data_IF_048802839710
#
_entry.id   IF_048802839710
#
_cell.length_a   1.000
_cell.length_b   1.000
_cell.length_c   1.000
_cell.angle_alpha   90.00
_cell.angle_beta   90.00
_cell.angle_gamma   90.00
#
_symmetry.space_group_name_H-M   'P 1'
#
loop_
_entity.id
_entity.type
_entity.pdbx_description
1 polymer ?
#
# COMPACT_ATOMS: atom_id res chain seq x y z
N UNK A 1 -4.57 -9.57 22.44
CA UNK A 1 -3.88 -8.73 22.72
C UNK A 1 -2.88 -9.21 23.57
N UNK A 2 -1.56 -9.16 23.41
CA UNK A 2 -0.56 -9.45 24.65
C UNK A 2 -0.12 -7.95 25.75
N UNK A 3 0.24 -8.10 26.54
CA UNK A 3 0.99 -7.14 27.08
C UNK A 3 2.64 -7.48 27.39
N UNK A 4 3.10 -6.58 26.65
CA UNK A 4 5.15 -6.69 26.74
C UNK A 4 5.43 -5.58 27.11
N UNK A 5 6.28 -5.73 28.03
CA UNK A 5 7.12 -4.55 28.35
C UNK A 5 7.75 -3.61 27.34
N UNK A 6 7.63 -2.07 27.25
CA UNK A 6 8.77 -1.59 26.79
C UNK A 6 10.03 -1.43 26.86
N UNK A 7 10.92 -1.73 25.62
CA UNK A 7 12.42 -2.24 26.03
C UNK A 7 13.07 -1.14 26.52
N UNK A 8 14.11 -1.41 27.46
CA UNK A 8 14.40 -0.51 28.50
C UNK A 8 14.99 0.60 27.86
N UNK A 9 15.77 0.61 26.44
CA UNK A 9 16.29 1.31 25.90
C UNK A 9 15.18 2.07 25.09
N UNK A 10 14.33 2.05 24.51
CA UNK A 10 13.33 3.39 23.87
C UNK A 10 12.77 3.93 25.07
N UNK A 11 12.75 5.09 24.41
CA UNK A 11 12.02 6.24 25.19
C UNK A 11 10.23 5.90 24.62
N UNK A 12 9.44 5.49 25.06
CA UNK A 12 8.07 5.53 24.10
C UNK A 12 7.12 6.77 24.06
N UNK A 13 8.03 8.03 24.98
CA UNK A 13 7.50 8.97 24.55
C UNK A 13 7.91 9.37 23.20
N UNK A 14 9.23 9.72 22.99
CA UNK A 14 8.84 9.74 21.77
C UNK A 14 8.91 8.84 20.34
N UNK A 15 9.34 7.84 21.16
CA UNK A 15 8.63 6.58 20.01
C UNK A 15 7.04 6.57 19.41
N UNK A 16 6.27 7.15 20.78
CA UNK A 16 4.97 6.92 19.93
C UNK A 16 4.76 7.96 19.17
N UNK A 17 5.55 9.11 19.28
CA UNK A 17 5.11 10.37 18.76
C UNK A 17 4.13 10.87 18.98
N UNK A 18 3.28 11.73 17.88
CA UNK A 18 2.18 12.16 17.63
C UNK A 18 0.59 11.30 18.41
N UNK A 19 0.63 9.96 18.13
CA UNK A 19 0.04 8.99 18.49
C UNK A 19 -0.33 8.82 19.87
N UNK A 20 -1.58 8.99 19.81
CA UNK A 20 -2.06 8.66 21.85
C UNK A 20 -1.61 7.21 22.30
N UNK A 21 -0.85 7.38 23.65
CA UNK A 21 -0.98 6.01 24.56
C UNK A 21 -2.03 5.17 24.72
N UNK A 22 -1.96 4.03 24.65
CA UNK A 22 -2.12 2.42 24.47
C UNK A 22 -2.35 2.38 26.02
N UNK A 23 -3.27 1.25 26.50
CA UNK A 23 -3.33 0.33 27.48
C UNK A 23 -3.49 -0.98 27.37
N UNK A 24 -2.35 -1.90 27.43
CA UNK A 24 -1.38 -2.10 27.41
C UNK A 24 -0.48 -1.16 26.42
N UNK A 25 0.76 -0.25 26.47
CA UNK A 25 1.29 0.36 25.60
C UNK A 25 2.29 -0.25 24.81
N UNK A 26 2.28 -1.68 24.85
CA UNK A 26 2.52 -2.65 23.48
C UNK A 26 2.40 -4.05 23.55
N UNK A 27 1.18 -3.88 22.62
CA UNK A 27 0.35 -5.21 22.82
C UNK A 27 1.01 -6.38 21.70
N UNK A 28 2.07 -6.05 20.85
CA UNK A 28 2.92 -7.40 20.43
C UNK A 28 4.09 -7.24 20.52
N UNK A 29 4.67 -8.69 20.18
CA UNK A 29 5.89 -9.53 20.32
C UNK A 29 7.16 -8.66 19.61
N UNK A 30 6.95 -8.48 19.03
CA UNK A 30 8.30 -7.69 18.03
C UNK A 30 7.89 -6.41 18.41
N UNK A 31 8.78 -5.26 19.07
CA UNK A 31 8.62 -4.17 18.72
C UNK A 31 8.82 -3.22 18.30
N UNK A 32 10.03 -3.49 17.27
CA UNK A 32 10.05 -2.58 16.42
C UNK A 32 9.61 -2.78 14.31
N UNK A 33 9.07 -4.05 14.83
CA UNK A 33 8.48 -4.23 13.25
C UNK A 33 6.94 -4.52 13.55
N UNK A 34 6.28 -5.40 14.33
CA UNK A 34 5.12 -5.54 14.04
C UNK A 34 3.93 -3.86 14.25
N UNK A 35 4.46 -2.93 14.29
CA UNK A 35 4.04 -1.96 14.90
C UNK A 35 3.34 -1.09 13.92
N UNK A 36 4.09 -1.27 12.67
CA UNK A 36 3.39 -0.91 10.95
C UNK A 36 1.70 -1.56 10.60
N UNK A 37 1.58 -3.19 11.68
CA UNK A 37 0.34 -3.57 11.30
C UNK A 37 -0.55 -3.00 12.09
N UNK A 38 -0.32 -2.05 13.15
CA UNK A 38 -1.13 -1.18 14.19
C UNK A 38 -1.37 -0.06 13.56
N UNK A 39 -2.87 0.51 12.71
CA UNK A 39 -3.24 1.76 12.30
C UNK A 39 -3.05 2.94 13.17
N UNK A 40 -2.86 2.71 14.40
CA UNK A 40 -2.23 3.97 15.60
C UNK A 40 -0.95 4.12 15.32
N UNK A 41 -0.12 3.53 14.98
CA UNK A 41 1.20 3.50 14.92
C UNK A 41 1.54 3.35 13.39
N UNK A 42 1.07 2.65 11.98
CA UNK A 42 1.94 2.57 11.12
C UNK A 42 0.43 2.16 10.21
N UNK A 43 0.26 1.71 8.83
CA UNK A 43 -0.29 1.72 8.07
C UNK A 43 -0.66 0.48 7.31
N UNK A 44 0.11 -0.36 7.24
CA UNK A 44 0.24 -2.17 6.73
C UNK A 44 1.21 -1.75 6.06
N UNK A 45 1.10 -3.12 5.30
CA UNK A 45 1.90 -3.28 3.78
C UNK A 45 1.96 -2.60 2.82
N UNK A 46 0.24 -1.95 2.90
CA UNK A 46 -0.13 -0.39 1.91
C UNK A 46 0.80 0.42 2.19
N UNK A 47 0.69 0.84 3.88
CA UNK A 47 1.84 2.22 3.64
C UNK A 47 3.07 1.80 4.03
N UNK A 48 3.47 0.51 3.89
CA UNK A 48 4.91 0.33 4.16
C UNK A 48 5.78 0.25 2.67
N UNK A 49 5.07 -0.91 1.79
CA UNK A 49 5.43 -0.82 0.55
C UNK A 49 4.66 0.22 -0.78
N UNK A 50 3.61 0.85 -0.43
CA UNK A 50 2.61 1.79 -1.26
C UNK A 50 3.61 3.17 -1.64
N UNK A 51 4.00 3.96 -1.06
CA UNK A 51 5.08 4.84 -1.02
C UNK A 51 5.78 4.63 -2.12
N UNK A 52 6.96 3.61 -1.67
CA UNK A 52 8.23 2.96 -2.96
C UNK A 52 7.02 3.32 -4.49
N UNK A 53 6.35 1.83 -4.22
CA UNK A 53 5.94 1.12 -5.79
C UNK A 53 4.76 2.41 -6.24
N UNK A 54 4.04 3.03 -5.67
CA UNK A 54 2.88 3.95 -6.21
C UNK A 54 3.42 5.33 -6.63
N UNK A 55 5.00 5.56 -6.24
CA UNK A 55 5.60 6.63 -6.30
C UNK A 55 6.21 6.23 -8.17
N UNK A 56 6.97 5.21 -8.54
CA UNK A 56 7.33 4.77 -9.32
C UNK A 56 6.12 4.53 -10.66
N UNK A 57 4.90 4.06 -9.95
CA UNK A 57 3.53 4.20 -11.09
C UNK A 57 3.51 5.29 -11.26
N UNK A 58 3.23 6.27 -10.42
CA UNK A 58 2.73 7.81 -10.78
C UNK A 58 3.73 8.16 -11.73
N UNK A 59 5.03 8.45 -11.56
CA UNK A 59 6.12 8.70 -12.43
C UNK A 59 5.77 7.73 -13.62
N UNK A 60 6.15 6.75 -13.99
CA UNK A 60 5.78 6.26 -15.28
C UNK A 60 4.28 6.42 -16.06
N UNK A 61 3.35 6.60 -15.56
CA UNK A 61 1.99 7.34 -15.85
C UNK A 61 2.21 8.56 -16.33
N UNK A 62 3.05 9.59 -15.58
CA UNK A 62 3.44 10.98 -15.83
C UNK A 62 1.93 11.91 -15.13
N UNK A 63 1.51 11.16 -14.02
CA UNK A 63 0.40 11.42 -13.43
C UNK A 63 1.53 12.51 -11.77
N UNK A 64 0.68 14.13 -11.82
CA UNK A 64 1.10 14.65 -10.44
C UNK A 64 0.26 15.41 -9.61
N UNK A 65 -0.89 14.68 -9.53
CA UNK A 65 -1.71 14.72 -9.00
C UNK A 65 -2.21 13.97 -7.72
N UNK A 66 -3.49 13.80 -6.86
CA UNK A 66 -4.37 12.75 -6.46
C UNK A 66 -5.31 12.23 -7.14
N UNK A 67 -6.03 10.91 -6.96
CA UNK A 67 -7.17 10.55 -7.78
C UNK A 67 -7.84 10.99 -7.68
N UNK A 68 -9.11 10.62 -9.09
CA UNK A 68 -10.13 10.84 -8.73
C UNK A 68 -11.29 10.23 -7.77
N UNK A 69 -10.96 9.44 -7.43
CA UNK A 69 -11.73 8.27 -6.40
C UNK A 69 -10.78 7.04 -6.14
N UNK A 70 -11.18 5.77 -5.35
CA UNK A 70 -10.26 5.05 -4.69
C UNK A 70 -11.50 4.04 -4.48
N UNK A 71 -11.50 2.47 -4.16
CA UNK A 71 -11.89 1.95 -3.63
C UNK A 71 -10.81 0.38 -3.67
N UNK A 72 -11.26 0.18 -2.44
CA UNK A 72 -10.44 -1.06 -1.67
C UNK A 72 -11.15 -2.27 -1.12
N UNK A 73 -11.02 -3.33 -1.54
CA UNK A 73 -11.42 -4.72 -0.97
C UNK A 73 -10.06 -5.28 -0.06
N UNK A 74 -10.69 -6.41 0.66
CA UNK A 74 -9.23 -6.84 1.63
C UNK A 74 -9.51 -7.28 2.94
N UNK A 75 -8.63 -7.34 3.81
CA UNK A 75 -8.78 -7.51 5.26
C UNK A 75 -7.34 -8.15 5.52
N UNK A 76 -7.32 -8.18 6.90
CA UNK A 76 -6.24 -8.56 8.31
C UNK A 76 -6.95 -10.50 8.32
N UNK A 77 -6.41 -11.42 7.09
CA UNK A 77 -6.53 -12.75 6.33
C UNK A 77 -5.62 -13.63 6.74
N UNK A 78 -5.77 -14.89 7.02
CA UNK A 78 -5.20 -16.05 6.72
C UNK A 78 -3.75 -16.03 8.01
N UNK A 79 -3.43 -15.44 9.17
CA UNK A 79 -2.45 -15.40 9.40
C UNK A 79 -2.66 -16.61 10.09
N UNK A 80 -3.90 -17.13 11.20
CA UNK A 80 -4.03 -17.81 11.69
C UNK A 80 -3.79 -19.25 11.37
N UNK A 81 -3.97 -19.58 9.84
CA UNK A 81 -4.03 -20.68 8.54
C UNK A 81 -2.75 -20.55 8.77
N UNK A 82 -2.12 -19.59 8.24
CA UNK A 82 -0.54 -19.80 7.35
C UNK A 82 0.21 -20.27 8.63
N UNK A 83 0.87 -19.56 9.71
CA UNK A 83 1.37 -19.48 10.80
C UNK A 83 1.40 -21.25 11.44
N UNK A 84 -0.05 -21.72 11.67
CA UNK A 84 -0.44 -23.28 12.02
C UNK A 84 0.11 -23.06 13.57
N UNK A 85 0.24 -21.72 14.42
CA UNK A 85 0.89 -21.60 15.99
C UNK A 85 -0.87 -21.11 16.44
N UNK A 86 -1.66 -21.84 17.40
CA UNK A 86 -2.55 -22.20 18.18
C UNK A 86 -2.72 -20.82 18.93
N UNK A 87 -1.37 -20.44 19.62
CA UNK A 87 -1.29 -19.29 20.80
C UNK A 87 -0.67 -18.05 19.74
N UNK A 88 -0.60 -17.97 18.44
CA UNK A 88 -0.43 -16.97 17.75
C UNK A 88 -1.72 -15.98 18.08
N UNK A 89 -1.08 -14.78 18.89
CA UNK A 89 -2.28 -13.64 19.10
C UNK A 89 -1.55 -12.45 18.01
N UNK A 90 -2.63 -12.29 17.10
CA UNK A 90 -2.65 -11.15 16.10
C UNK A 90 -2.72 -9.85 16.86
N UNK A 91 -1.66 -8.57 16.64
CA UNK A 91 -2.01 -7.17 17.22
C UNK A 91 -2.09 -6.25 16.53
N UNK A 92 -2.25 -6.77 14.88
CA UNK A 92 -2.48 -5.61 13.96
C UNK A 92 -3.96 -5.44 13.80
N UNK A 93 -4.46 -4.63 12.94
CA UNK A 93 -5.94 -4.40 12.69
C UNK A 93 -5.63 -3.31 11.30
N UNK A 94 -4.36 -3.86 10.73
CA UNK A 94 -4.83 -3.65 9.35
C UNK A 94 -4.80 -4.12 8.36
N UNK A 95 -4.92 -3.99 7.22
CA UNK A 95 -5.42 -5.32 5.76
C UNK A 95 -3.50 -6.00 5.92
N UNK A 96 -3.52 -7.30 6.07
CA UNK A 96 -2.32 -7.81 5.07
C UNK A 96 -2.84 -7.96 3.76
N UNK A 97 -3.98 -8.22 3.34
CA UNK A 97 -4.14 -8.69 1.94
C UNK A 97 -5.08 -7.53 1.78
N UNK A 98 -4.48 -6.38 0.77
CA UNK A 98 -5.45 -5.05 0.19
C UNK A 98 -4.98 -4.90 -1.34
N UNK A 99 -6.43 -5.11 -2.16
CA UNK A 99 -6.04 -4.69 -3.01
C UNK A 99 -7.08 -3.22 -3.53
N UNK A 100 -6.24 -2.34 -3.80
CA UNK A 100 -6.97 -0.39 -3.63
C UNK A 100 -6.51 -0.33 -5.43
N UNK A 101 -7.90 0.24 -6.08
CA UNK A 101 -8.14 0.82 -7.47
C UNK A 101 -8.23 2.12 -6.90
N UNK A 102 -7.41 2.65 -8.04
CA UNK A 102 -7.64 4.17 -8.11
C UNK A 102 -7.69 4.81 -9.79
N UNK A 103 -8.50 5.45 -9.61
CA UNK A 103 -8.56 5.89 -11.01
C UNK A 103 -8.49 7.60 -11.14
N UNK A 104 -7.62 7.70 -12.17
CA UNK A 104 -6.98 9.18 -12.57
C UNK A 104 -7.95 9.56 -13.60
N UNK A 105 -8.76 9.06 -14.59
CA UNK A 105 -9.19 8.86 -15.50
C UNK A 105 -9.15 8.20 -16.26
N UNK A 106 -8.02 8.96 -17.00
CA UNK A 106 -7.60 8.09 -18.69
C UNK A 106 -6.30 7.09 -18.38
N UNK A 107 -6.18 6.99 -17.06
CA UNK A 107 -4.99 6.02 -16.57
C UNK A 107 -5.31 5.27 -15.23
N UNK A 108 -5.31 4.41 -14.87
CA UNK A 108 -5.51 3.48 -13.71
C UNK A 108 -3.91 3.25 -12.81
N UNK A 109 -4.14 3.06 -12.07
CA UNK A 109 -3.24 2.66 -10.49
C UNK A 109 -3.96 1.15 -9.47
N UNK A 110 -3.22 0.07 -10.00
CA UNK A 110 -4.02 -0.93 -9.14
C UNK A 110 -2.92 -1.75 -8.30
N UNK A 111 -2.94 -1.21 -6.57
CA UNK A 111 -1.77 -1.83 -5.74
C UNK A 111 -2.22 -3.06 -4.80
N UNK A 112 -1.68 -4.05 -5.16
CA UNK A 112 -1.69 -5.20 -4.48
C UNK A 112 -0.84 -5.88 -3.85
N UNK A 113 -1.57 -5.62 -2.08
CA UNK A 113 -0.69 -6.07 -0.94
C UNK A 113 -1.21 -8.14 -0.87
N UNK A 114 -0.34 -8.91 -0.98
CA UNK A 114 -0.59 -9.86 -0.41
C UNK A 114 0.26 -10.09 0.75
N UNK A 115 -0.38 -10.32 1.79
CA UNK A 115 0.80 -10.13 3.22
C UNK A 115 0.57 -11.99 3.55
N UNK A 116 -0.04 -13.30 2.77
CA UNK A 116 0.60 -14.11 3.00
C UNK A 116 1.51 -15.32 2.12
N UNK A 117 2.04 -16.27 1.69
CA UNK A 117 3.11 -16.53 0.99
C UNK A 117 2.76 -16.74 -0.20
N UNK A 118 3.38 -16.45 -0.75
CA UNK A 118 3.47 -15.76 -2.66
C UNK A 118 4.40 -17.44 -3.60
N UNK A 119 4.70 -18.11 -2.87
CA UNK A 119 5.86 -19.69 -3.32
C UNK A 119 4.77 -19.93 -4.87
N UNK A 120 3.57 -20.09 -4.43
CA UNK A 120 2.77 -21.33 -5.69
C UNK A 120 1.64 -20.31 -6.09
N UNK A 121 1.79 -18.84 -5.71
CA UNK A 121 0.41 -17.87 -5.60
C UNK A 121 0.11 -16.98 -6.08
N UNK A 122 1.42 -16.70 -7.06
CA UNK A 122 1.42 -14.94 -7.53
C UNK A 122 1.22 -15.04 -9.01
N UNK A 123 0.62 -16.62 -9.26
CA UNK A 123 0.12 -16.45 -11.05
C UNK A 123 0.97 -16.06 -12.13
N UNK A 124 0.72 -16.81 -13.00
CA UNK A 124 1.23 -16.91 -14.56
C UNK A 124 1.99 -15.33 -15.13
N UNK A 125 1.46 -14.28 -14.77
CA UNK A 125 1.35 -13.11 -15.49
C UNK A 125 2.54 -12.59 -14.36
N UNK A 126 2.44 -12.77 -13.10
CA UNK A 126 3.52 -12.44 -12.33
C UNK A 126 4.94 -13.02 -12.40
N UNK A 127 4.76 -14.36 -12.22
CA UNK A 127 5.65 -15.13 -12.56
C UNK A 127 6.41 -14.88 -13.92
N UNK A 128 5.94 -14.16 -15.40
CA UNK A 128 6.53 -13.48 -16.44
C UNK A 128 7.69 -12.62 -16.43
N UNK A 129 7.06 -11.57 -15.23
CA UNK A 129 7.62 -10.95 -15.22
C UNK A 129 8.17 -10.82 -13.88
N UNK A 130 8.52 -11.12 -12.97
CA UNK A 130 9.07 -11.23 -12.01
C UNK A 130 9.97 -12.68 -11.20
N UNK A 131 10.22 -13.69 -12.80
CA UNK A 131 10.76 -14.91 -12.76
C UNK A 131 9.52 -15.73 -11.24
N UNK A 132 10.07 -17.27 -11.94
CA UNK A 132 9.54 -17.95 -11.22
C UNK A 132 10.21 -18.37 -9.88
N UNK A 133 9.68 -18.55 -8.73
CA UNK A 133 10.56 -19.34 -7.42
C UNK A 133 9.82 -18.89 -6.19
N UNK A 134 10.50 -18.85 -5.06
CA UNK A 134 10.38 -18.47 -3.50
C UNK A 134 10.64 -16.72 -3.51
N UNK A 135 10.33 -16.35 -2.63
CA UNK A 135 10.18 -15.01 -2.26
C UNK A 135 9.11 -13.92 -2.50
N UNK A 136 9.49 -12.38 -1.60
CA UNK A 136 8.46 -11.43 -2.14
C UNK A 136 8.95 -10.83 -3.90
N UNK A 137 7.78 -10.46 -3.98
CA UNK A 137 7.66 -9.98 -5.53
C UNK A 137 7.09 -8.44 -5.35
N UNK A 138 7.97 -7.60 -5.62
CA UNK A 138 8.07 -6.10 -4.89
C UNK A 138 8.30 -5.36 -6.48
N UNK A 139 7.50 -4.37 -7.20
CA UNK A 139 7.95 -4.25 -8.33
C UNK A 139 6.59 -3.35 -8.69
N UNK A 140 6.44 -2.75 -9.83
CA UNK A 140 5.22 -2.07 -11.00
C UNK A 140 5.57 -3.28 -12.32
N UNK A 141 4.33 -2.91 -12.69
CA UNK A 141 3.79 -3.44 -14.53
C UNK A 141 3.66 -2.41 -14.70
N UNK A 142 3.99 -1.54 -15.54
CA UNK A 142 3.28 -0.92 -16.75
C UNK A 142 2.51 -1.39 -17.92
N UNK A 143 1.24 -1.06 -18.06
CA UNK A 143 0.42 -2.08 -19.28
C UNK A 143 0.09 -1.00 -20.12
N UNK A 144 1.17 -1.14 -21.34
CA UNK A 144 0.89 -0.41 -22.33
C UNK A 144 0.53 -1.01 -23.80
N UNK A 145 0.14 0.04 -24.77
CA UNK A 145 -0.75 -0.52 -25.87
C UNK A 145 0.32 -1.31 -26.90
N UNK A 146 1.42 -1.06 -26.30
CA UNK A 146 2.70 -1.64 -27.47
C UNK A 146 3.19 -2.99 -26.77
N UNK A 147 3.04 -3.34 -25.43
CA UNK A 147 3.38 -4.17 -24.91
C UNK A 147 3.94 -3.80 -23.43
N UNK A 148 4.52 -4.32 -22.39
CA UNK A 148 4.57 -4.19 -21.01
C UNK A 148 6.31 -3.50 -20.26
N UNK A 149 6.32 -2.90 -19.21
CA UNK A 149 7.42 -2.71 -18.50
C UNK A 149 7.56 -3.51 -17.21
N UNK A 150 8.41 -3.93 -16.49
CA UNK A 150 7.97 -4.49 -14.99
C UNK A 150 9.38 -4.15 -14.70
N UNK A 151 9.16 -3.26 -13.81
CA UNK A 151 10.14 -2.90 -12.78
C UNK A 151 10.30 -4.07 -11.60
N UNK A 152 11.51 -4.72 -11.25
CA UNK A 152 11.36 -5.60 -10.45
C UNK A 152 12.07 -5.92 -9.36
N UNK A 153 12.99 -4.39 -9.21
CA UNK A 153 13.93 -3.90 -7.63
C UNK A 153 14.19 -2.48 -8.51
N UNK A 154 14.78 -1.94 -7.43
CA UNK A 154 15.48 -0.32 -7.70
C UNK A 154 16.06 -0.25 -8.50
N UNK A 155 17.00 -1.25 -8.69
CA UNK A 155 17.80 -0.99 -10.07
C UNK A 155 17.38 -2.15 -11.64
N UNK A 156 16.49 -2.81 -11.47
CA UNK A 156 15.92 -3.64 -12.99
C UNK A 156 14.58 -3.33 -13.26
N UNK A 157 14.94 -2.80 -14.41
CA UNK A 157 13.53 -2.91 -15.25
C UNK A 157 13.87 -3.81 -16.31
N UNK A 158 12.88 -3.92 -17.00
CA UNK A 158 12.25 -5.17 -18.03
C UNK A 158 11.22 -4.88 -19.32
N UNK A 159 11.60 -4.32 -20.31
CA UNK A 159 10.52 -4.19 -21.72
C UNK A 159 9.87 -5.88 -21.76
N UNK A 160 9.10 -5.97 -22.44
CA UNK A 160 8.36 -7.05 -23.09
C UNK A 160 7.28 -7.07 -24.20
N UNK A 161 6.96 -7.60 -25.25
CA UNK A 161 6.29 -7.14 -26.10
C UNK A 161 4.72 -7.72 -25.98
N UNK A 162 3.66 -7.71 -26.78
CA UNK A 162 2.18 -7.61 -26.16
C UNK A 162 2.00 -9.59 -26.18
N UNK A 163 2.92 -10.28 -26.58
CA UNK A 163 3.16 -11.62 -25.94
C UNK A 163 3.90 -11.83 -24.95
N UNK A 164 4.35 -10.42 -24.17
CA UNK A 164 4.97 -10.89 -22.68
C UNK A 164 6.28 -11.43 -23.27
N UNK A 165 7.25 -11.48 -24.49
CA UNK A 165 8.17 -11.75 -24.83
C UNK A 165 9.49 -10.88 -24.47
N UNK A 166 10.23 -11.12 -23.58
CA UNK A 166 11.25 -10.18 -23.12
C UNK A 166 11.82 -9.53 -24.92
N UNK A 167 12.02 -8.26 -24.48
CA UNK A 167 12.71 -7.41 -25.56
C UNK A 167 13.61 -6.43 -25.27
N UNK A 168 14.11 -6.36 -23.83
CA UNK A 168 14.98 -5.53 -23.26
C UNK A 168 15.48 -5.19 -21.84
N UNK A 169 16.12 -5.42 -21.46
CA UNK A 169 16.98 -5.08 -19.69
C UNK A 169 17.39 -4.07 -19.39
N UNK A 170 16.91 -3.37 -18.66
CA UNK A 170 17.78 -2.04 -18.22
C UNK A 170 18.02 -2.55 -16.50
N UNK A 171 19.63 -2.02 -16.14
CA UNK A 171 20.23 -2.56 -14.91
C UNK A 171 20.62 -1.46 -14.80
N UNK A 172 20.72 -0.68 -13.18
CA UNK A 172 21.47 0.13 -12.55
C UNK A 172 22.26 -0.20 -11.61
N UNK A 173 23.22 0.25 -11.17
CA UNK A 173 23.31 0.05 -9.73
C UNK A 173 24.17 1.13 -9.22
N UNK A 174 24.02 0.97 -7.49
CA UNK A 174 24.10 2.29 -6.46
C UNK A 174 22.73 3.08 -6.53
N UNK A 175 22.02 3.17 -6.81
CA UNK A 175 20.61 3.68 -7.16
C UNK A 175 20.49 4.06 -5.63
N UNK A 176 20.47 3.45 -4.54
CA UNK A 176 20.50 4.39 -3.68
C UNK A 176 21.65 5.58 -3.00
N UNK A 177 22.28 5.72 -3.73
CA UNK A 177 23.95 6.58 -3.28
C UNK A 177 23.53 7.38 -3.82
N UNK A 178 22.94 6.86 -5.35
CA UNK A 178 22.21 8.25 -6.15
C UNK A 178 21.70 8.92 -6.19
N UNK A 179 20.57 8.52 -5.17
CA UNK A 179 19.25 9.06 -4.30
C UNK A 179 20.04 9.62 -3.04
N UNK A 180 20.58 9.75 -2.63
CA UNK A 180 21.78 10.49 -1.31
C UNK A 180 22.53 11.75 -1.87
N UNK A 181 23.14 11.22 -2.88
CA UNK A 181 24.07 12.05 -3.83
C UNK A 181 22.88 13.05 -4.25
N UNK A 182 22.00 13.09 -4.99
CA UNK A 182 20.68 14.06 -5.42
C UNK A 182 20.67 15.13 -4.61
N UNK A 183 20.11 14.67 -3.25
CA UNK A 183 19.91 15.36 -1.72
C UNK A 183 20.76 16.14 -1.77
N UNK A 184 21.94 15.55 -1.71
CA UNK A 184 23.38 16.23 -1.11
C UNK A 184 23.90 17.34 -1.77
N UNK A 185 23.99 17.01 -3.13
CA UNK A 185 23.84 17.92 -4.25
C UNK A 185 22.81 19.20 -4.38
N UNK A 186 22.07 19.00 -4.26
CA UNK A 186 20.82 19.97 -3.91
C UNK A 186 20.90 21.43 -2.52
N UNK A 187 21.65 20.24 -1.20
CA UNK A 187 21.50 20.65 -0.30
C UNK A 187 22.69 21.94 -0.74
N UNK A 188 23.95 21.48 -0.78
CA UNK A 188 25.59 22.19 -1.61
C UNK A 188 25.09 23.67 -2.08
N UNK A 189 24.20 23.30 -3.57
CA UNK A 189 23.93 24.28 -4.45
C UNK A 189 22.43 25.58 -4.10
N UNK A 190 22.04 24.61 -3.16
CA UNK A 190 21.00 25.47 -2.35
C UNK A 190 19.88 25.49 -3.89
N UNK A 191 19.71 25.04 -4.65
CA UNK A 191 18.75 24.60 -5.79
C UNK A 191 17.80 23.57 -5.29
N UNK A 192 16.79 23.97 -5.12
CA UNK A 192 15.65 22.84 -4.99
C UNK A 192 15.16 22.31 -6.22
N UNK A 193 14.36 22.77 -6.85
CA UNK A 193 14.48 22.84 -8.34
C UNK A 193 15.40 21.37 -9.17
N UNK A 194 16.88 20.97 -8.69
CA UNK A 194 17.63 20.13 -8.63
C UNK A 194 17.27 18.92 -8.27
N UNK A 195 16.53 18.78 -7.53
CA UNK A 195 16.07 17.11 -6.96
C UNK A 195 14.89 16.45 -7.66
N UNK A 196 15.17 15.45 -7.64
CA UNK A 196 14.90 14.22 -8.24
C UNK A 196 13.22 13.81 -7.87
N UNK A 197 13.12 13.94 -6.79
CA UNK A 197 12.27 14.15 -5.74
C UNK A 197 12.34 14.49 -4.71
N UNK A 198 10.70 15.49 -5.05
CA UNK A 198 10.89 16.62 -3.91
C UNK A 198 9.65 16.12 -2.26
N UNK A 199 9.51 17.30 -1.68
CA UNK A 199 8.78 16.70 -1.01
C UNK A 199 6.57 16.91 -1.03
N UNK A 200 6.82 17.05 -2.58
CA UNK A 200 5.32 17.43 -3.27
C UNK A 200 5.34 16.18 -3.77
N UNK A 201 5.93 15.44 -4.31
CA UNK A 201 6.38 14.05 -4.76
C UNK A 201 6.89 13.42 -3.39
N UNK A 202 6.97 13.37 -2.72
CA UNK A 202 6.35 12.53 -1.09
C UNK A 202 5.25 12.41 -0.75
N UNK A 203 4.55 13.38 -0.66
CA UNK A 203 2.92 14.08 -0.46
C UNK A 203 1.89 13.19 -1.26
N UNK A 204 2.62 12.97 -2.89
CA UNK A 204 1.12 12.68 -3.66
C UNK A 204 1.60 11.17 -3.17
N UNK A 205 2.95 10.73 -2.89
CA UNK A 205 3.45 9.04 -3.29
C UNK A 205 2.56 8.90 -1.98
N UNK A 206 2.81 9.20 -1.00
CA UNK A 206 2.67 8.70 0.33
C UNK A 206 1.11 8.48 0.74
N UNK A 207 0.38 9.73 -0.06
CA UNK A 207 -1.02 9.78 0.79
C UNK A 207 -1.59 9.13 -0.17
N UNK A 208 -1.99 8.20 -1.65
CA UNK A 208 -2.06 7.07 -2.01
C UNK A 208 -2.29 5.77 -1.52
N UNK A 209 -1.05 5.56 -0.81
CA UNK A 209 -1.49 4.53 0.92
C UNK A 209 -2.36 4.77 1.57
N UNK A 210 -2.51 6.11 2.06
CA UNK A 210 -3.79 6.27 2.80
C UNK A 210 -5.24 6.50 2.40
N UNK A 211 -5.18 7.03 1.10
CA UNK A 211 -6.35 6.80 0.27
C UNK A 211 -6.92 5.66 0.43
N UNK A 212 -6.03 4.29 0.06
CA UNK A 212 -6.88 2.86 -0.36
C UNK A 212 -6.90 2.53 1.32
N UNK A 213 -5.91 3.14 2.23
CA UNK A 213 -6.40 2.26 3.66
C UNK A 213 -7.66 2.97 4.43
N UNK A 214 -8.27 4.18 3.77
CA UNK A 214 -9.81 4.76 4.01
C UNK A 214 -10.26 4.43 3.81
N UNK A 215 -10.09 3.57 2.22
CA UNK A 215 -11.74 3.05 1.79
C UNK A 215 -11.62 1.88 2.49
N UNK A 216 -10.64 0.93 2.52
CA UNK A 216 -10.77 -0.20 3.64
C UNK A 216 -10.96 -0.01 5.01
N UNK A 217 -10.86 1.13 5.43
CA UNK A 217 -11.11 1.31 7.43
C UNK A 217 -12.61 1.56 7.00
N UNK A 218 -13.07 2.00 6.32
CA UNK A 218 -14.49 2.72 6.21
C UNK A 218 -15.44 1.96 5.38
N UNK A 219 -15.15 0.50 5.32
CA UNK A 219 -15.60 -0.42 4.57
C UNK A 219 -15.83 -1.76 5.49
N UNK A 220 -14.91 -1.64 6.29
CA UNK A 220 -14.05 -2.94 7.48
C UNK A 220 -15.09 -3.40 7.64
N UNK A 221 -16.29 -3.56 8.16
CA UNK A 221 -17.11 -4.10 8.63
C UNK A 221 -18.36 -4.59 7.67
N UNK A 222 -18.09 -4.16 6.40
CA UNK A 222 -18.60 -4.19 5.37
C UNK A 222 -18.04 -5.71 4.60
N UNK A 223 -18.32 -6.93 5.45
CA UNK A 223 -18.36 -8.19 5.11
C UNK A 223 -18.83 -8.71 4.12
N UNK A 224 -17.70 -8.93 2.93
CA UNK A 224 -18.59 -9.78 1.29
C UNK A 224 -17.54 -10.43 0.83
N UNK A 225 -18.71 -11.51 0.49
CA UNK A 225 -17.72 -12.28 -0.02
C UNK A 225 -17.50 -12.20 -1.74
N UNK A 226 -16.51 -13.11 -2.38
CA UNK A 226 -16.11 -13.05 -3.52
C UNK A 226 -16.82 -12.15 -4.59
N UNK A 227 -18.27 -12.96 -4.19
CA UNK A 227 -19.26 -12.66 -5.80
C UNK A 227 -19.99 -11.68 -5.55
N UNK A 228 -20.08 -11.48 -4.22
CA UNK A 228 -20.66 -9.73 -3.88
C UNK A 228 -19.68 -8.57 -4.45
N UNK A 229 -18.37 -8.88 -4.31
CA UNK A 229 -17.69 -7.93 -4.53
C UNK A 229 -17.01 -7.81 -6.25
N UNK A 230 -17.19 -8.86 -6.29
CA UNK A 230 -17.40 -9.31 -8.26
C UNK A 230 -18.47 -8.38 -8.84
N UNK A 231 -19.60 -8.61 -8.18
CA UNK A 231 -20.85 -7.37 -8.82
C UNK A 231 -20.84 -5.98 -8.35
N UNK A 232 -19.70 -5.55 -7.33
CA UNK A 232 -19.28 -4.29 -7.33
C UNK A 232 -18.21 -3.91 -7.90
N UNK A 233 -17.36 -4.70 -8.16
CA UNK A 233 -16.25 -4.09 -9.39
C UNK A 233 -16.73 -4.13 -10.30
N UNK A 234 -18.21 -4.91 -10.92
CA UNK A 234 -18.76 -4.97 -12.36
C UNK A 234 -19.31 -2.91 -12.72
N UNK A 235 -19.52 -2.39 -11.55
CA UNK A 235 -19.72 -0.99 -11.82
C UNK A 235 -18.82 -0.06 -11.77
N UNK A 236 -17.72 -1.02 -11.24
CA UNK A 236 -16.48 0.56 -11.29
C UNK A 236 -15.59 0.08 -12.63
N UNK A 237 -15.10 1.49 -13.43
CA UNK A 237 -15.45 1.62 -14.48
C UNK A 237 -13.89 1.51 -14.15
N UNK A 238 -13.00 0.89 -14.96
CA UNK A 238 -11.59 0.67 -14.44
C UNK A 238 -10.63 0.26 -15.72
N UNK A 239 -9.29 0.86 -15.80
CA UNK A 239 -8.30 0.19 -17.23
C UNK A 239 -7.84 -1.28 -17.05
N UNK A 240 -7.94 -1.62 -15.76
CA UNK A 240 -7.62 -2.55 -15.15
C UNK A 240 -8.69 -3.81 -15.06
N UNK A 241 -8.16 -5.61 -15.66
CA UNK A 241 -8.96 -6.19 -15.29
C UNK A 241 -9.56 -6.21 -14.05
N UNK A 242 -10.22 -5.79 -13.23
CA UNK A 242 -10.61 -5.73 -12.08
C UNK A 242 -11.59 -7.06 -11.33
N UNK A 243 -11.73 -8.13 -12.74
CA UNK A 243 -12.26 -9.25 -12.53
C UNK A 243 -11.56 -10.24 -12.21
N UNK A 244 -10.45 -10.52 -13.11
CA UNK A 244 -9.01 -10.88 -13.07
C UNK A 244 -8.09 -10.50 -11.79
N UNK A 245 -8.15 -9.57 -11.74
CA UNK A 245 -7.55 -9.14 -10.11
C UNK A 245 -8.42 -9.53 -8.69
N UNK A 246 -9.04 -9.50 -8.70
CA UNK A 246 -9.86 -10.36 -7.49
C UNK A 246 -10.33 -12.07 -7.53
N UNK A 247 -10.40 -12.46 -8.83
CA UNK A 247 -10.16 -14.21 -9.08
C UNK A 247 -8.44 -14.34 -8.05
N UNK A 248 -7.19 -13.70 -8.57
CA UNK A 248 -6.13 -14.04 -8.04
C UNK A 248 -5.86 -14.22 -6.80
N UNK A 249 -6.73 -12.66 -6.19
CA UNK A 249 -6.67 -12.43 -4.63
C UNK A 249 -7.56 -13.51 -4.22
N UNK A 250 -8.24 -14.00 -4.35
CA UNK A 250 -9.30 -15.23 -4.05
C UNK A 250 -8.14 -16.57 -3.76
N UNK A 251 -7.91 -16.91 -5.13
CA UNK A 251 -7.10 -18.33 -5.47
C UNK A 251 -5.73 -17.82 -4.32
N UNK A 252 -5.02 -16.35 -3.92
CA UNK A 252 -4.25 -16.42 -3.18
C UNK A 252 -4.54 -17.11 -1.94
N UNK A 253 -5.75 -16.20 -1.84
CA UNK A 253 -6.10 -16.60 0.02
C UNK A 253 -6.79 -18.23 0.09
N UNK A 254 -7.42 -18.31 -0.84
CA UNK A 254 -7.95 -19.98 -1.01
C UNK A 254 -6.56 -20.84 -0.78
N UNK A 255 -5.62 -20.99 -1.70
CA UNK A 255 -4.68 -21.63 -1.90
C UNK A 255 -3.84 -21.46 -0.41
N UNK A 256 -3.68 -20.90 0.19
CA UNK A 256 -3.10 -20.20 1.59
C UNK A 256 -4.09 -20.86 3.16
N UNK A 257 -5.17 -21.49 2.70
CA UNK A 257 -6.06 -22.09 3.16
C UNK A 257 -6.86 -21.33 4.23
N UNK A 258 -7.38 -19.90 3.48
CA UNK A 258 -7.88 -19.13 4.28
C UNK A 258 -9.62 -19.42 3.65
N UNK A 259 -10.62 -19.74 4.48
CA UNK A 259 -11.52 -20.16 4.55
C UNK A 259 -12.49 -18.40 4.46
N UNK A 260 -12.95 -18.31 3.41
CA UNK A 260 -13.48 -16.87 3.22
C UNK A 260 -15.25 -16.96 3.56
N UNK A 261 -15.51 -18.34 3.99
CA UNK A 261 -16.82 -18.19 4.12
C UNK A 261 -16.85 -17.94 5.84
N UNK A 262 -15.57 -18.11 6.60
CA UNK A 262 -15.61 -17.95 8.08
C UNK A 262 -14.84 -16.56 8.39
N UNK A 263 -14.05 -16.27 7.29
CA UNK A 263 -13.13 -14.99 7.58
C UNK A 263 -13.50 -14.21 5.79
N UNK A 264 -14.58 -13.73 6.22
CA UNK A 264 -14.28 -13.03 4.38
C UNK A 264 -13.64 -11.61 4.32
N UNK A 265 -13.46 -11.23 3.17
CA UNK A 265 -12.89 -10.09 2.71
C UNK A 265 -14.04 -9.12 3.11
N UNK A 266 -13.40 -7.87 3.29
CA UNK A 266 -14.52 -6.65 3.58
C UNK A 266 -14.39 -5.75 2.32
N UNK A 267 -15.27 -4.89 1.57
CA UNK A 267 -15.45 -4.30 0.46
C UNK A 267 -15.92 -2.83 1.39
N UNK A 268 -14.89 -2.12 0.79
CA UNK A 268 -14.61 -0.32 0.85
C UNK A 268 -15.50 0.37 0.23
N UNK A 269 -16.22 1.52 0.45
CA UNK A 269 -16.73 2.36 -0.43
C UNK A 269 -15.99 2.56 -1.43
N UNK A 270 -16.90 2.61 -2.57
CA UNK A 270 -16.33 3.79 -3.92
C UNK A 270 -16.05 5.06 -3.46
N UNK A 271 -14.88 5.19 -2.56
CA UNK A 271 -14.45 7.06 -2.65
C UNK A 271 -14.79 8.32 -3.48
N UNK A 272 -15.30 8.87 -3.74
CA UNK A 272 -14.80 9.95 -4.62
C UNK A 272 -14.28 11.30 -3.85
N UNK A 273 -13.06 11.59 -4.91
CA UNK A 273 -11.89 12.56 -4.02
C UNK A 273 -11.64 13.53 -5.15
N UNK A 274 -11.40 14.68 -4.35
CA UNK A 274 -10.87 16.12 -5.32
C UNK A 274 -9.89 16.07 -4.50
N UNK A 275 -8.96 15.83 -6.16
CA UNK A 275 -7.79 15.76 -6.08
C UNK A 275 -6.65 17.75 -5.38
N UNK A 276 -7.80 18.60 -5.88
CA UNK A 276 -7.21 20.37 -5.69
C UNK A 276 -7.85 20.26 -4.11
N UNK A 277 -8.73 20.29 -4.00
CA UNK A 277 -9.01 20.24 -2.16
C UNK A 277 -8.28 19.10 -1.33
N UNK A 278 -8.05 18.06 -2.07
CA UNK A 278 -7.72 16.83 -1.14
C UNK A 278 -8.17 16.44 0.25
N UNK A 279 -9.90 16.40 -0.52
CA UNK A 279 -10.75 15.86 0.45
C UNK A 279 -12.14 15.23 -0.14
N UNK A 280 -12.21 14.17 0.46
CA UNK A 280 -13.43 13.16 -0.15
C UNK A 280 -14.46 14.07 -0.08
N UNK A 281 -15.44 13.82 -1.25
CA UNK A 281 -16.69 14.30 -1.71
C UNK A 281 -17.55 13.83 -1.04
N UNK A 282 -18.47 14.74 -0.09
CA UNK A 282 -19.91 13.88 0.84
C UNK A 282 -19.41 12.92 1.28
N UNK A 283 -18.39 12.82 1.97
CA UNK A 283 -18.33 11.53 2.83
C UNK A 283 -17.13 12.09 4.12
N UNK A 284 -18.02 12.41 5.23
CA UNK A 284 -17.07 12.82 6.47
C UNK A 284 -16.89 11.82 6.93
N UNK A 285 -16.92 10.56 7.29
CA UNK A 285 -16.32 9.78 7.51
C UNK A 285 -15.06 9.19 7.38
N UNK A 286 -14.81 9.07 6.13
CA UNK A 286 -13.41 9.40 5.12
C UNK A 286 -12.60 10.06 5.36
N UNK A 287 -13.12 11.80 5.74
CA UNK A 287 -12.84 13.03 5.70
C UNK A 287 -11.84 13.17 7.24
N UNK A 288 -12.57 12.63 8.29
CA UNK A 288 -12.05 12.39 9.49
C UNK A 288 -10.99 11.53 9.38
N UNK A 289 -10.30 10.77 8.74
CA UNK A 289 -9.05 9.82 8.56
C UNK A 289 -8.40 10.60 7.86
N UNK A 290 -8.26 11.90 7.07
CA UNK A 290 -7.23 11.99 6.42
C UNK A 290 -6.47 13.31 7.50
N UNK A 291 -6.83 13.06 9.05
CA UNK A 291 -5.67 13.95 10.06
C UNK A 291 -6.00 12.88 11.54
N UNK A 292 -5.69 13.21 12.18
CA UNK A 292 -5.38 12.62 13.80
C UNK A 292 -5.38 13.84 14.42
N UNK A 293 -6.02 13.74 16.04
CA UNK A 293 -5.43 14.40 16.94
C UNK A 293 -4.29 14.26 17.49
N UNK A 294 -3.41 14.73 17.62
CA UNK A 294 -2.13 14.61 17.88
C UNK A 294 -1.52 14.70 19.02
N UNK A 295 -0.53 13.97 19.70
CA UNK A 295 -0.60 14.03 21.60
C UNK A 295 0.35 15.52 21.67
N UNK A 296 0.04 16.62 22.96
CA UNK A 296 0.54 17.50 23.25
C UNK A 296 2.07 17.75 23.24
N UNK A 297 2.59 18.64 22.33
CA UNK A 297 3.91 18.63 22.42
C UNK A 297 4.54 18.20 20.84
N UNK A 298 3.64 17.43 20.34
CA UNK A 298 4.03 16.84 18.87
C UNK A 298 3.40 17.42 17.81
N UNK A 299 2.44 18.46 17.94
CA UNK A 299 1.55 19.05 17.07
C UNK A 299 1.87 19.51 15.82
N UNK A 300 1.67 18.87 14.68
CA UNK A 300 2.30 19.85 13.34
C UNK A 300 1.93 21.34 13.16
N UNK A 301 2.81 22.39 13.02
CA UNK A 301 2.03 23.52 13.18
C UNK A 301 1.15 23.73 11.65
N UNK A 302 0.15 24.76 11.73
CA UNK A 302 -0.29 25.06 10.74
C UNK A 302 0.75 26.15 9.69
N UNK A 303 0.19 25.94 8.18
CA UNK A 303 0.94 26.47 7.39
C UNK A 303 1.57 28.21 7.70
N UNK A 304 0.95 28.85 8.16
CA UNK A 304 0.68 30.05 8.55
C UNK A 304 1.74 29.96 9.66
N UNK A 305 1.83 29.48 10.53
CA UNK A 305 2.83 29.28 11.74
C UNK A 305 4.29 28.75 11.08
N UNK A 306 4.81 28.82 10.44
CA UNK A 306 6.41 28.11 10.25
C UNK A 306 6.68 28.57 8.99
#
# INVERSE_FOLDING_TARGET
MGDYPVPEKVNFDLWSGPAAYTDPKVTRQRFHYDWHWQRHYGNGDLGNQGPHQTDIARWGLGVDRHPNSVLTYGGRLGYKAERKDPDYVDAGDTGNTEISIYDYGDKCIVFETRGLDCSTTSGDEIETFFGKGKGNKIGVIFYGSEGYVAQTSYGHCAAFDKNKKLIKEFKAGGVGDAHFANFIDACQSRDASSLNADAKTGHLSAAVSHLGNISYYVGEQNHASPDEISKALEKIKSLDDNQETLQRTVQHLTANGVDLDKTPLSLGPHLQFDPEAERFIDNDEANAMLTREYRSGFEVPAAENV
#
